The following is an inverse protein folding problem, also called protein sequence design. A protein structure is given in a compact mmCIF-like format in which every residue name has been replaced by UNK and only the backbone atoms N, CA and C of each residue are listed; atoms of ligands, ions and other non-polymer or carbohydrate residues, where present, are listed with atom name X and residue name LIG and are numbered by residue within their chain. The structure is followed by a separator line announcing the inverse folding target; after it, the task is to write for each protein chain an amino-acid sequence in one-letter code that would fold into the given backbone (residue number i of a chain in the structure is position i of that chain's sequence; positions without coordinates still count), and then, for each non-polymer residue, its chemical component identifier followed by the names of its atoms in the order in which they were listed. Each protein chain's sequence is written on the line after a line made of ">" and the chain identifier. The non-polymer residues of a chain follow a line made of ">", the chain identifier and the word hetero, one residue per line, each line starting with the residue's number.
data_IF_524421468950
#
_entry.id   IF_524421468950
#
_cell.length_a   1.000
_cell.length_b   1.000
_cell.length_c   1.000
_cell.angle_alpha   90.00
_cell.angle_beta   90.00
_cell.angle_gamma   90.00
#
_symmetry.space_group_name_H-M   'P 1'
#
loop_
_entity.id
_entity.type
_entity.pdbx_description
1 polymer ?
#
# COMPACT_ATOMS: atom_id res chain seq x y z
N UNK A 1 18.01 3.89 -19.50
CA UNK A 1 17.92 3.17 -18.24
C UNK A 1 19.11 2.81 -17.49
N UNK A 2 19.34 3.30 -16.14
CA UNK A 2 20.77 3.10 -15.74
C UNK A 2 20.56 1.57 -14.96
N UNK A 3 21.84 0.88 -14.61
CA UNK A 3 21.71 -0.71 -14.33
C UNK A 3 21.33 -1.08 -12.84
N UNK A 4 21.56 0.22 -12.46
CA UNK A 4 20.40 0.34 -10.91
C UNK A 4 19.02 -0.10 -11.12
N UNK A 5 18.61 1.00 -11.95
CA UNK A 5 17.11 0.81 -12.03
C UNK A 5 16.41 -0.10 -13.04
N UNK A 6 17.31 -1.10 -13.84
CA UNK A 6 17.31 -2.54 -14.58
C UNK A 6 17.20 -3.34 -13.66
N UNK A 7 18.03 -2.91 -12.29
CA UNK A 7 18.05 -4.29 -11.42
C UNK A 7 17.00 -4.54 -10.45
N UNK A 8 16.37 -2.92 -10.56
CA UNK A 8 15.06 -3.22 -9.28
C UNK A 8 13.99 -3.47 -10.33
N UNK A 9 13.57 -3.23 -11.45
CA UNK A 9 12.65 -2.88 -11.72
C UNK A 9 12.37 -4.41 -12.44
N UNK A 10 13.55 -5.70 -12.78
CA UNK A 10 13.54 -7.45 -13.23
C UNK A 10 13.07 -7.80 -11.73
N UNK A 11 13.59 -6.95 -10.68
CA UNK A 11 13.37 -7.92 -9.65
C UNK A 11 12.17 -7.84 -8.97
N UNK A 12 11.67 -6.47 -9.03
CA UNK A 12 9.94 -6.42 -8.77
C UNK A 12 9.07 -7.22 -9.96
N UNK A 13 9.65 -7.75 -10.95
CA UNK A 13 8.82 -8.72 -12.30
C UNK A 13 8.81 -9.74 -11.36
N UNK A 14 10.11 -10.48 -11.39
CA UNK A 14 10.51 -11.65 -10.79
C UNK A 14 9.84 -12.19 -9.44
N UNK A 15 9.83 -11.28 -8.12
CA UNK A 15 9.54 -11.26 -6.62
C UNK A 15 7.69 -11.28 -6.95
N UNK A 16 7.26 -10.46 -7.89
CA UNK A 16 5.94 -10.69 -7.89
C UNK A 16 5.25 -12.05 -8.59
N UNK A 17 5.85 -12.63 -9.41
CA UNK A 17 5.46 -13.84 -10.28
C UNK A 17 5.78 -14.75 -8.63
N UNK A 18 7.20 -14.75 -8.58
CA UNK A 18 7.38 -15.84 -7.87
C UNK A 18 7.87 -16.27 -6.62
N UNK A 19 7.25 -14.89 -6.07
CA UNK A 19 7.60 -14.57 -4.44
C UNK A 19 9.03 -14.32 -4.04
N UNK A 20 9.07 -12.97 -3.21
CA UNK A 20 10.69 -12.14 -2.75
C UNK A 20 11.52 -13.83 -2.09
N UNK A 21 10.51 -14.80 -1.28
CA UNK A 21 11.75 -16.06 -0.40
C UNK A 21 12.28 -16.98 -1.75
N UNK A 22 11.32 -17.06 -2.72
CA UNK A 22 11.92 -18.12 -3.90
C UNK A 22 13.56 -17.49 -4.82
N UNK A 23 13.32 -16.15 -5.10
CA UNK A 23 14.05 -15.55 -5.78
C UNK A 23 15.35 -15.43 -5.32
N UNK A 24 16.54 -15.61 -5.99
CA UNK A 24 17.85 -15.03 -5.41
C UNK A 24 18.46 -14.46 -6.70
N UNK A 25 19.48 -13.51 -5.94
CA UNK A 25 20.52 -12.67 -6.63
C UNK A 25 21.36 -13.59 -8.12
N UNK A 26 21.49 -14.68 -7.92
CA UNK A 26 22.30 -15.23 -8.90
C UNK A 26 21.19 -15.56 -9.99
N UNK A 27 19.71 -16.07 -9.93
CA UNK A 27 18.84 -16.25 -10.79
C UNK A 27 18.50 -14.91 -11.67
N UNK A 28 18.34 -13.59 -10.24
CA UNK A 28 17.86 -12.28 -11.38
C UNK A 28 19.47 -12.01 -12.13
N UNK A 29 20.12 -12.23 -11.68
CA UNK A 29 21.71 -11.92 -12.93
C UNK A 29 21.64 -12.64 -14.14
N UNK A 30 21.20 -14.05 -14.16
CA UNK A 30 20.93 -14.80 -15.28
C UNK A 30 19.91 -14.23 -15.58
N UNK A 31 18.83 -13.89 -15.17
CA UNK A 31 17.54 -13.08 -15.95
C UNK A 31 17.58 -11.68 -17.08
N UNK A 32 18.49 -11.06 -15.93
CA UNK A 32 19.60 -9.59 -16.95
C UNK A 32 20.70 -10.19 -17.79
N UNK A 33 21.29 -11.29 -17.73
CA UNK A 33 22.54 -11.40 -18.51
C UNK A 33 23.81 -10.67 -18.13
N UNK A 34 23.58 -10.85 -16.37
CA UNK A 34 24.74 -9.82 -16.31
C UNK A 34 25.34 -10.60 -15.14
N UNK A 35 26.84 -10.27 -14.26
CA UNK A 35 26.88 -11.04 -13.52
C UNK A 35 26.69 -10.77 -12.37
N UNK A 36 27.02 -11.91 -11.28
CA UNK A 36 25.76 -11.19 -9.68
C UNK A 36 26.66 -10.30 -9.43
N UNK A 37 27.95 -10.05 -8.98
CA UNK A 37 28.81 -8.94 -8.52
C UNK A 37 28.28 -7.82 -9.27
N UNK A 38 27.75 -7.56 -10.80
CA UNK A 38 27.27 -5.97 -10.85
C UNK A 38 25.92 -5.88 -10.03
N UNK A 39 25.19 -7.12 -9.47
CA UNK A 39 24.23 -6.79 -8.30
C UNK A 39 24.54 -5.87 -6.82
N UNK A 40 25.29 -6.95 -6.46
CA UNK A 40 26.32 -6.83 -5.33
C UNK A 40 26.83 -5.52 -4.74
N UNK A 41 27.44 -5.06 -6.49
CA UNK A 41 27.98 -3.73 -6.68
C UNK A 41 26.66 -2.53 -6.18
N UNK A 42 25.48 -2.65 -6.36
CA UNK A 42 24.36 -1.82 -6.08
C UNK A 42 23.43 -2.28 -5.15
N UNK A 43 23.49 -4.12 -4.61
CA UNK A 43 22.93 -4.25 -3.65
C UNK A 43 23.46 -5.42 -3.05
N UNK A 44 24.18 -5.05 -1.75
CA UNK A 44 25.20 -6.15 -0.96
C UNK A 44 24.36 -7.76 -0.71
N UNK A 45 23.28 -7.37 -0.18
CA UNK A 45 22.35 -8.44 -0.05
C UNK A 45 20.84 -8.27 -0.82
N UNK A 46 19.68 -9.47 -0.58
CA UNK A 46 18.84 -9.50 -1.46
C UNK A 46 17.83 -8.50 -0.67
N UNK A 47 18.14 -8.14 0.55
CA UNK A 47 17.91 -7.59 1.56
C UNK A 47 17.58 -6.03 1.35
N UNK A 48 18.86 -5.30 0.79
CA UNK A 48 18.90 -4.36 0.21
C UNK A 48 17.89 -3.98 -0.57
N UNK A 49 17.82 -4.88 -1.83
CA UNK A 49 17.21 -5.14 -3.19
C UNK A 49 15.63 -4.79 -2.53
N UNK A 50 15.56 -5.98 -1.55
CA UNK A 50 14.10 -5.52 -0.91
C UNK A 50 13.40 -4.20 -0.51
N UNK A 51 14.64 -3.98 0.59
CA UNK A 51 14.61 -2.70 1.02
C UNK A 51 14.08 -1.10 0.06
N UNK A 52 14.55 -1.48 -0.80
CA UNK A 52 14.54 -0.45 -2.16
C UNK A 52 13.26 -0.74 -2.78
N UNK A 53 12.44 -2.20 -2.62
CA UNK A 53 11.34 -1.82 -3.46
C UNK A 53 10.38 -1.43 -2.43
N UNK A 54 10.65 -1.49 -1.04
CA UNK A 54 10.00 -0.95 -0.02
C UNK A 54 9.85 0.80 0.03
N UNK A 55 11.20 0.86 0.03
CA UNK A 55 10.91 2.62 -0.28
C UNK A 55 10.91 3.35 -1.59
N UNK A 56 10.60 2.64 -2.80
CA UNK A 56 9.94 2.90 -3.90
C UNK A 56 8.09 3.04 -3.61
N UNK A 57 7.77 1.80 -2.61
CA UNK A 57 6.07 1.76 -2.92
C UNK A 57 5.91 2.92 -1.72
N UNK A 58 6.42 3.17 -1.03
CA UNK A 58 6.56 4.26 -0.06
C UNK A 58 6.58 5.99 -0.20
N UNK A 59 7.53 5.68 -1.39
CA UNK A 59 7.67 6.89 -2.11
C UNK A 59 6.26 7.62 -3.33
N UNK A 60 6.15 6.30 -3.80
CA UNK A 60 4.83 6.14 -4.87
C UNK A 60 3.64 6.82 -3.92
N UNK A 61 3.28 6.05 -2.67
CA UNK A 61 2.40 6.18 -1.32
C UNK A 61 2.37 7.55 -1.11
N UNK A 62 3.24 8.56 -0.78
CA UNK A 62 3.70 9.57 -0.58
C UNK A 62 3.09 10.71 -1.38
N UNK A 63 3.37 10.17 -2.58
CA UNK A 63 2.88 11.26 -3.75
C UNK A 63 1.59 11.26 -4.30
N UNK A 64 0.57 10.00 -3.83
CA UNK A 64 -0.60 9.65 -3.82
C UNK A 64 -1.45 11.04 -2.50
N UNK A 65 -1.06 11.00 -1.50
CA UNK A 65 -1.53 11.93 -0.74
C UNK A 65 -1.15 13.69 -1.34
N UNK A 66 -2.45 14.29 -1.67
CA UNK A 66 -2.16 15.50 -2.10
C UNK A 66 -2.57 16.37 -0.82
N UNK A 67 -1.36 17.44 -0.36
CA UNK A 67 -2.27 18.57 0.33
C UNK A 67 -3.13 19.21 -0.31
N UNK A 68 -4.32 18.95 -0.14
CA UNK A 68 -5.81 19.82 -1.06
C UNK A 68 -6.11 20.52 0.30
N UNK A 69 -6.46 21.49 -0.05
CA UNK A 69 -6.99 22.37 1.14
C UNK A 69 -8.20 21.80 1.43
N UNK A 70 -8.87 21.73 0.98
CA UNK A 70 -10.33 20.89 1.07
C UNK A 70 -10.19 19.44 0.65
N UNK A 71 -10.14 18.33 1.49
CA UNK A 71 -9.96 17.05 0.80
C UNK A 71 -12.22 16.36 1.19
N UNK A 72 -12.61 16.03 0.04
CA UNK A 72 -13.76 15.51 0.33
C UNK A 72 -13.70 14.18 0.18
N UNK A 73 -15.07 13.47 -0.07
CA UNK A 73 -14.89 12.15 -0.03
C UNK A 73 -14.49 11.55 -0.82
N UNK A 74 -14.94 11.83 -2.46
CA UNK A 74 -14.81 11.57 -3.75
C UNK A 74 -13.11 11.78 -3.63
N UNK A 75 -12.02 13.03 -3.43
CA UNK A 75 -10.66 12.67 -3.28
C UNK A 75 -10.42 11.82 -2.25
N UNK A 76 -10.62 11.26 -1.09
CA UNK A 76 -10.71 10.66 -0.20
C UNK A 76 -10.54 9.16 -1.17
N UNK A 77 -11.86 8.73 -1.60
CA UNK A 77 -11.36 7.25 -2.22
C UNK A 77 -10.77 7.04 -3.37
N UNK A 78 -10.56 7.92 -4.09
CA UNK A 78 -9.53 8.49 -5.39
C UNK A 78 -8.42 7.82 -4.54
N UNK A 79 -7.44 8.95 -3.55
CA UNK A 79 -6.65 8.64 -3.11
C UNK A 79 -5.84 7.07 -2.75
N UNK A 80 -7.28 6.79 -1.78
CA UNK A 80 -7.37 5.07 -1.40
C UNK A 80 -6.78 4.47 -2.84
N UNK A 81 -7.65 4.44 -3.65
CA UNK A 81 -7.31 3.69 -5.26
C UNK A 81 -6.25 3.44 -5.57
N UNK A 82 -6.02 4.94 -5.99
CA UNK A 82 -4.01 5.04 -5.97
C UNK A 82 -3.18 4.43 -5.28
N UNK A 83 -3.55 4.48 -4.04
CA UNK A 83 -2.87 3.61 -3.01
C UNK A 83 -3.10 2.02 -3.08
N UNK A 84 -3.94 1.93 -3.43
CA UNK A 84 -3.86 0.21 -3.76
C UNK A 84 -3.39 -0.76 -4.75
N UNK A 85 -3.77 0.27 -6.01
CA UNK A 85 -3.27 0.28 -6.99
C UNK A 85 -0.98 0.32 -7.05
N UNK A 86 -0.71 1.32 -6.58
CA UNK A 86 0.60 1.36 -6.19
C UNK A 86 1.19 0.31 -5.44
N UNK A 87 0.06 -0.31 -4.44
CA UNK A 87 0.29 -1.81 -3.80
C UNK A 87 0.24 -2.76 -4.20
N UNK A 88 -0.43 -3.13 -5.33
CA UNK A 88 -0.60 -3.77 -6.77
C UNK A 88 0.48 -4.05 -7.13
N UNK A 89 0.98 -2.83 -7.87
CA UNK A 89 2.62 -3.15 -8.04
C UNK A 89 3.51 -3.76 -7.74
N UNK A 90 3.47 -3.25 -6.25
CA UNK A 90 4.56 -4.02 -5.09
C UNK A 90 3.76 -4.79 -4.60
N UNK A 91 2.58 -5.98 -4.88
CA UNK A 91 2.42 -7.29 -4.30
C UNK A 91 3.06 -7.83 -3.65
N UNK A 92 4.42 -8.17 -4.50
CA UNK A 92 5.32 -8.85 -3.46
C UNK A 92 5.55 -8.80 -2.05
N UNK A 93 5.45 -7.68 -2.03
CA UNK A 93 6.40 -6.83 -0.72
C UNK A 93 5.40 -6.67 0.43
N UNK A 94 4.01 -6.80 -0.02
CA UNK A 94 3.11 -6.52 1.11
C UNK A 94 1.92 -8.35 1.09
N UNK A 95 2.66 -9.47 0.43
CA UNK A 95 2.29 -10.76 0.51
C UNK A 95 3.68 -11.26 1.50
N UNK A 96 4.95 -10.66 1.36
CA UNK A 96 5.90 -11.22 2.50
C UNK A 96 5.93 -10.50 3.55
N UNK A 97 5.33 -9.24 3.52
CA UNK A 97 4.78 -8.15 4.59
C UNK A 97 5.77 -8.64 5.98
N UNK A 98 4.75 -9.44 6.92
CA UNK A 98 4.84 -9.97 7.79
C UNK A 98 6.37 -10.72 8.45
N UNK A 99 6.79 -11.58 7.76
CA UNK A 99 8.44 -12.30 6.99
C UNK A 99 8.90 -11.18 7.11
N UNK A 100 9.06 -10.31 6.03
CA UNK A 100 9.76 -9.42 5.84
C UNK A 100 10.40 -8.37 7.04
N UNK A 101 9.34 -8.18 8.06
CA UNK A 101 9.16 -7.61 9.52
C UNK A 101 9.75 -8.43 10.38
N UNK A 102 9.56 -9.40 10.16
CA UNK A 102 10.49 -10.19 11.59
C UNK A 102 11.24 -10.50 11.09
N UNK A 103 12.03 -10.86 9.55
CA UNK A 103 13.67 -11.52 9.01
C UNK A 103 14.32 -9.98 8.44
N UNK A 104 13.95 -8.78 8.33
CA UNK A 104 15.14 -8.01 8.06
C UNK A 104 14.47 -6.54 9.16
N UNK A 105 15.70 -6.53 9.65
CA UNK A 105 15.71 -4.84 11.11
C UNK A 105 15.75 -3.60 10.71
N UNK A 106 16.34 -3.68 8.88
CA UNK A 106 16.36 -2.37 8.22
C UNK A 106 14.69 -2.26 8.29
N UNK A 107 14.36 -3.11 7.56
CA UNK A 107 12.75 -2.38 7.28
C UNK A 107 11.56 -2.58 8.59
N UNK A 108 11.79 -3.27 9.55
CA UNK A 108 11.29 -3.27 10.92
C UNK A 108 11.42 -2.11 11.22
N UNK A 109 12.52 -1.76 11.49
CA UNK A 109 12.75 -0.06 12.00
C UNK A 109 12.29 0.95 10.89
N UNK A 110 11.75 0.59 9.85
CA UNK A 110 11.22 2.12 8.89
C UNK A 110 9.84 2.16 9.22
N UNK A 111 9.54 0.52 9.21
CA UNK A 111 8.35 0.41 8.98
C UNK A 111 8.22 1.12 10.67
N UNK A 112 8.03 0.85 12.02
CA UNK A 112 7.98 1.59 13.05
C UNK A 112 7.66 3.21 12.92
N UNK A 113 8.78 3.73 11.99
CA UNK A 113 9.15 4.87 12.41
C UNK A 113 8.27 5.80 11.31
N UNK A 114 7.44 5.36 10.58
CA UNK A 114 6.95 5.42 9.67
C UNK A 114 5.11 5.29 9.55
N UNK A 115 4.76 3.87 10.85
CA UNK A 115 3.72 3.46 10.91
C UNK A 115 2.80 4.65 12.00
N UNK A 116 3.15 5.66 12.99
CA UNK A 116 3.04 7.00 13.81
C UNK A 116 2.65 7.61 12.30
N UNK A 117 3.64 7.87 11.32
CA UNK A 117 3.07 8.97 10.53
C UNK A 117 1.82 8.67 9.39
N UNK A 118 2.02 7.13 9.25
CA UNK A 118 0.43 7.07 8.51
C UNK A 118 -0.93 7.21 9.19
N UNK A 119 -0.66 6.47 9.93
CA UNK A 119 -1.80 6.28 10.85
C UNK A 119 -2.31 7.95 11.46
N UNK A 120 -1.62 8.76 11.96
CA UNK A 120 -1.67 10.43 11.93
C UNK A 120 -1.79 11.19 10.09
N UNK A 121 -1.44 10.67 9.21
CA UNK A 121 -2.36 11.16 8.06
C UNK A 121 -3.74 10.77 8.28
N UNK A 122 -3.97 9.59 8.41
CA UNK A 122 -5.32 9.11 7.81
C UNK A 122 -6.36 9.59 9.20
N UNK A 123 -5.73 9.70 10.69
CA UNK A 123 -6.53 10.57 10.93
C UNK A 123 -6.94 11.92 10.90
N UNK A 124 -5.79 12.88 9.70
CA UNK A 124 -6.17 14.08 9.55
C UNK A 124 -7.11 14.42 8.54
N UNK A 125 -6.97 12.88 7.70
CA UNK A 125 -7.92 12.78 6.23
C UNK A 125 -9.51 13.08 6.95
N UNK A 126 -9.63 12.13 7.76
CA UNK A 126 -10.89 11.71 8.46
C UNK A 126 -11.17 12.65 9.41
N UNK A 127 -10.21 13.78 9.74
CA UNK A 127 -10.91 15.67 10.48
C UNK A 127 -11.15 16.19 9.37
N UNK A 128 -10.26 16.18 8.47
CA UNK A 128 -10.87 17.05 6.99
C UNK A 128 -12.04 16.68 6.16
N UNK A 129 -12.60 15.46 6.56
CA UNK A 129 -13.73 15.22 5.53
C UNK A 129 -14.45 15.60 6.96
N UNK A 130 -14.60 15.68 7.97
CA UNK A 130 -15.43 15.95 9.03
C UNK A 130 -15.68 17.58 9.27
N UNK A 131 -14.14 18.56 9.02
CA UNK A 131 -14.71 19.71 8.40
C UNK A 131 -15.11 20.37 7.24
N UNK A 132 -15.44 19.19 6.24
CA UNK A 132 -16.03 19.37 4.86
C UNK A 132 -17.33 18.94 4.85
N UNK A 133 -18.11 18.65 6.31
CA UNK A 133 -19.16 17.89 6.11
C UNK A 133 -19.57 16.95 5.20
N UNK A 134 -18.70 15.87 5.27
CA UNK A 134 -18.83 14.72 4.52
C UNK A 134 -19.12 13.45 5.54
N UNK A 135 -18.31 13.86 6.52
CA UNK A 135 -18.86 12.31 7.60
C UNK A 135 -19.05 13.10 8.87
N UNK A 136 -19.48 12.69 9.74
CA UNK A 136 -19.83 13.21 10.94
C UNK A 136 -19.88 12.57 12.47
N UNK A 137 -18.52 12.23 13.11
CA UNK A 137 -17.98 11.65 14.07
C UNK A 137 -18.51 12.10 15.39
N UNK A 138 -19.41 11.33 16.03
CA UNK A 138 -20.02 11.39 17.54
C UNK A 138 -18.78 11.55 18.29
N UNK A 139 -17.48 10.43 18.07
CA UNK A 139 -16.89 10.20 19.88
C UNK A 139 -15.25 10.35 18.72
N UNK A 140 -14.19 10.35 19.58
CA UNK A 140 -13.07 10.23 19.21
C UNK A 140 -13.15 8.55 18.97
N UNK A 141 -13.84 7.43 19.94
CA UNK A 141 -13.78 6.33 19.83
C UNK A 141 -14.69 6.02 18.23
N UNK A 142 -15.36 6.45 17.80
CA UNK A 142 -15.84 6.49 16.46
C UNK A 142 -14.17 6.78 15.35
N UNK A 143 -13.67 8.06 15.48
CA UNK A 143 -12.41 8.23 14.89
C UNK A 143 -11.02 7.05 15.00
N UNK A 144 -10.93 6.55 16.33
CA UNK A 144 -10.12 5.61 16.48
C UNK A 144 -10.20 4.22 15.73
N UNK A 145 -11.67 4.22 15.94
CA UNK A 145 -12.26 3.07 15.40
C UNK A 145 -12.24 2.49 13.84
N UNK A 146 -12.25 4.11 13.24
CA UNK A 146 -12.31 4.44 11.61
C UNK A 146 -10.71 3.96 11.61
N UNK A 147 -10.01 4.72 11.99
CA UNK A 147 -8.43 4.76 11.66
C UNK A 147 -8.09 3.38 11.79
N UNK A 148 -8.07 2.44 12.61
CA UNK A 148 -7.85 1.07 13.24
C UNK A 148 -8.20 0.32 11.61
N UNK A 149 -9.90 0.34 11.54
CA UNK A 149 -10.27 -0.46 10.54
C UNK A 149 -9.64 -0.20 9.42
N UNK A 150 -9.68 1.03 9.03
CA UNK A 150 -8.86 1.32 7.46
C UNK A 150 -7.69 1.30 7.05
N UNK A 151 -7.00 1.46 8.17
CA UNK A 151 -5.48 0.89 8.88
C UNK A 151 -5.20 -0.51 8.21
N UNK A 152 -5.94 -1.30 8.65
CA UNK A 152 -6.10 -2.98 8.82
C UNK A 152 -6.18 -3.52 7.53
N UNK A 153 -7.74 -2.83 6.31
CA UNK A 153 -7.58 -3.18 5.42
C UNK A 153 -6.43 -2.86 4.43
N UNK A 154 -5.80 -1.49 5.15
CA UNK A 154 -5.06 -0.43 3.52
C UNK A 154 -3.41 -1.60 4.17
N UNK A 155 -3.45 -2.21 4.89
CA UNK A 155 -1.99 -2.80 5.42
C UNK A 155 -2.24 -4.39 4.53
N UNK A 156 -3.64 -5.59 4.63
CA UNK A 156 -3.45 -6.62 4.54
C UNK A 156 -4.35 -7.15 3.68
N UNK A 157 -4.68 -6.21 2.47
CA UNK A 157 -5.87 -6.16 1.69
C UNK A 157 -4.97 -7.38 0.73
N UNK A 158 -4.18 -7.10 0.28
CA UNK A 158 -3.32 -8.06 -0.83
C UNK A 158 -3.33 -9.19 -0.49
N UNK A 159 -2.97 -9.72 1.57
CA UNK A 159 -2.64 -10.68 1.55
C UNK A 159 -3.60 -11.50 1.79
N UNK A 160 -5.27 -10.91 2.16
CA UNK A 160 -6.37 -11.57 2.06
C UNK A 160 -7.13 -12.00 0.46
N UNK A 161 -6.96 -11.24 0.18
CA UNK A 161 -7.00 -11.18 -1.73
C UNK A 161 -6.44 -12.48 -2.35
N UNK A 162 -5.21 -12.73 -1.97
CA UNK A 162 -4.41 -13.76 -2.57
C UNK A 162 -5.39 -14.78 -1.78
N UNK A 163 -5.95 -15.18 -0.51
CA UNK A 163 -6.09 -16.02 -0.51
C UNK A 163 -7.78 -16.36 -0.56
N UNK A 164 -8.36 -15.28 -0.63
CA UNK A 164 -9.91 -15.93 -0.83
C UNK A 164 -10.53 -15.07 -1.99
N UNK A 165 -9.53 -14.23 -3.09
CA UNK A 165 -10.05 -13.61 -4.31
C UNK A 165 -9.21 -14.03 -5.35
N UNK A 166 -8.33 -15.04 -5.38
CA UNK A 166 -7.53 -15.46 -6.55
C UNK A 166 -8.32 -15.17 -7.56
N UNK A 167 -9.24 -15.87 -7.90
CA UNK A 167 -9.85 -15.41 -9.27
C UNK A 167 -10.40 -14.14 -10.01
N UNK A 168 -10.47 -13.18 -9.07
CA UNK A 168 -10.72 -12.27 -9.34
C UNK A 168 -8.77 -11.26 -10.09
N UNK A 169 -9.59 -10.67 -11.16
CA UNK A 169 -8.30 -9.95 -11.47
C UNK A 169 -7.53 -8.71 -10.47
N UNK A 170 -6.80 -7.72 -10.43
CA UNK A 170 -6.75 -6.79 -9.95
C UNK A 170 -7.16 -6.07 -9.44
N UNK A 171 -8.14 -5.44 -10.18
CA UNK A 171 -9.03 -4.40 -10.81
C UNK A 171 -10.09 -4.27 -9.63
N UNK A 172 -10.79 -6.00 -9.99
CA UNK A 172 -12.28 -6.26 -8.96
C UNK A 172 -11.29 -6.34 -7.80
N UNK A 173 -10.65 -6.92 -7.62
CA UNK A 173 -9.62 -6.94 -6.05
C UNK A 173 -9.86 -5.56 -5.46
N UNK A 174 -9.23 -4.76 -6.08
CA UNK A 174 -9.48 -3.37 -5.70
C UNK A 174 -10.64 -2.61 -5.69
N UNK A 175 -11.75 -3.02 -5.97
CA UNK A 175 -13.03 -2.12 -5.93
C UNK A 175 -13.92 -3.41 -4.91
N UNK A 176 -13.73 -4.42 -4.98
CA UNK A 176 -14.23 -5.06 -3.86
C UNK A 176 -13.78 -4.43 -2.50
N UNK A 177 -12.04 -3.97 -2.41
CA UNK A 177 -11.52 -3.73 -0.89
C UNK A 177 -12.23 -2.03 -0.46
N UNK A 178 -12.22 -1.34 -2.02
CA UNK A 178 -12.94 -0.02 -1.71
C UNK A 178 -14.17 -0.25 -1.41
N UNK A 179 -15.04 -0.98 -1.97
CA UNK A 179 -16.33 -1.56 -1.55
C UNK A 179 -16.68 -1.86 0.16
N UNK A 180 -15.74 -2.24 0.70
CA UNK A 180 -15.42 -2.48 2.17
C UNK A 180 -15.09 -1.39 2.98
N UNK A 181 -14.50 -0.36 2.49
CA UNK A 181 -14.33 0.49 3.19
C UNK A 181 -15.04 1.30 2.87
N UNK A 182 -16.02 1.72 1.94
CA UNK A 182 -16.57 2.74 1.33
C UNK A 182 -18.26 1.77 2.41
N UNK A 183 -18.58 0.76 2.54
CA UNK A 183 -19.66 0.06 3.35
C UNK A 183 -18.99 0.77 5.23
N UNK A 184 -17.65 0.31 5.59
CA UNK A 184 -17.31 0.74 7.39
C UNK A 184 -17.68 2.65 7.25
N UNK A 185 -17.29 3.19 6.18
CA UNK A 185 -17.88 4.88 6.23
C UNK A 185 -18.75 5.20 6.46
N UNK A 186 -20.04 4.65 5.52
CA UNK A 186 -21.31 4.67 5.21
C UNK A 186 -22.12 5.30 6.20
N UNK A 187 -22.00 4.53 7.89
CA UNK A 187 -22.85 5.11 8.85
C UNK A 187 -22.45 6.25 9.60
N UNK A 188 -20.73 6.68 9.28
CA UNK A 188 -20.51 8.19 9.62
C UNK A 188 -21.14 8.81 8.71
N UNK A 189 -21.53 8.88 7.14
CA UNK A 189 -21.27 9.73 6.59
C UNK A 189 -22.94 10.72 6.30
N UNK A 190 -22.25 12.18 6.05
CA UNK A 190 -23.46 13.38 5.44
C UNK A 190 -24.29 12.65 4.57
N UNK A 191 -25.36 13.27 4.15
CA UNK A 191 -25.67 13.21 2.63
C UNK A 191 -24.97 13.48 1.38
N UNK A 192 -24.35 14.61 1.92
CA UNK A 192 -23.16 15.25 0.66
C UNK A 192 -22.04 13.57 0.78
N UNK A 193 -21.07 13.61 1.92
CA UNK A 193 -20.84 12.20 1.47
C UNK A 193 -21.08 10.99 0.96
N UNK A 194 -22.11 10.58 1.37
CA UNK A 194 -22.84 9.30 0.96
C UNK A 194 -23.03 9.87 -0.43
N UNK A 195 -23.57 10.28 -1.10
CA UNK A 195 -23.27 10.57 -2.52
C UNK A 195 -21.83 9.72 -2.79
N UNK A 196 -21.13 10.47 -2.71
CA UNK A 196 -19.99 10.18 -3.18
C UNK A 196 -19.05 8.79 -3.13
N UNK A 197 -19.96 7.58 -2.17
CA UNK A 197 -19.65 6.43 -1.69
C UNK A 197 -20.67 5.50 -2.87
N UNK A 198 -21.35 6.06 -3.57
CA UNK A 198 -22.80 5.09 -3.75
C UNK A 198 -21.74 4.30 -5.16
N UNK A 199 -20.89 4.80 -6.04
CA UNK A 199 -20.21 4.14 -7.06
C UNK A 199 -19.04 2.93 -6.51
N UNK A 200 -19.07 3.24 -5.31
CA UNK A 200 -18.25 1.89 -4.49
C UNK A 200 -19.29 0.90 -3.81
N UNK A 201 -20.47 1.43 -3.75
CA UNK A 201 -21.31 -0.30 -2.82
C UNK A 201 -21.81 -0.78 -3.60
#
# INVERSE_FOLDING_TARGET
>A
MKTKERIVSKALELFNEHGIEYVGLRELAAHLGIRVSNITYYFPTKDHLVNQLSLDLGELNSKTIRKVDRLDMTGFMEMLEKTFENQTRYRCVLLSFVHLLDQNPIIAKRYQETETTRNSTLRANLHSLQENDQILLSSENDLAFLVSSLALIARFWISEAAVSYRQLSPQEQIRHYLGLVARILLPYTTGQGKAALIPYL
#
